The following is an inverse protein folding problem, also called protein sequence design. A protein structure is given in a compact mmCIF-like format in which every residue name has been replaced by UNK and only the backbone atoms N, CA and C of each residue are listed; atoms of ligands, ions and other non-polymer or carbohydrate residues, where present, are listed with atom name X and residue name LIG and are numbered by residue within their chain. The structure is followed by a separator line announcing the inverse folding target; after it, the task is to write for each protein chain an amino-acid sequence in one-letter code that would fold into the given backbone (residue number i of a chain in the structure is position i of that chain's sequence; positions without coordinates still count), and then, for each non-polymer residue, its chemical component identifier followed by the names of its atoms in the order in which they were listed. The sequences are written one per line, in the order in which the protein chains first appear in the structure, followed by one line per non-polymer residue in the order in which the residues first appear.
data_IF_581126088389
#
_entry.id   IF_581126088389
#
_cell.length_a   1.000
_cell.length_b   1.000
_cell.length_c   1.000
_cell.angle_alpha   90.00
_cell.angle_beta   90.00
_cell.angle_gamma   90.00
#
_symmetry.space_group_name_H-M   'P 1'
#
loop_
_entity.id
_entity.type
_entity.pdbx_description
1 polymer ?
#
# COMPACT_ATOMS: atom_id res chain seq x y z
N UNK A 1 7.89 3.73 2.03
CA UNK A 1 6.82 3.18 2.46
C UNK A 1 5.67 3.24 0.82
N UNK A 2 5.16 4.33 0.78
CA UNK A 2 4.15 4.23 -0.55
C UNK A 2 4.94 4.17 -1.30
N UNK A 3 5.93 4.29 -1.85
CA UNK A 3 6.50 3.64 -3.08
C UNK A 3 6.43 2.38 -3.25
N UNK A 4 6.68 1.65 -2.22
CA UNK A 4 6.98 0.61 -2.52
C UNK A 4 5.04 -0.23 -2.72
N UNK A 5 4.22 0.09 -2.14
CA UNK A 5 2.74 -0.24 -2.26
C UNK A 5 2.34 0.16 -3.24
N UNK A 6 2.98 1.23 -4.28
CA UNK A 6 2.40 1.73 -5.42
C UNK A 6 2.73 0.72 -6.31
N UNK A 7 4.30 0.32 -6.32
CA UNK A 7 5.06 -0.35 -6.92
C UNK A 7 4.52 -1.78 -6.92
N UNK A 8 4.02 -2.54 -5.72
CA UNK A 8 3.73 -4.13 -5.51
C UNK A 8 2.30 -3.78 -6.26
N UNK A 9 1.29 -2.86 -6.41
CA UNK A 9 0.60 -2.83 -7.14
C UNK A 9 0.49 -2.96 -8.61
N UNK A 10 1.62 -1.91 -8.96
CA UNK A 10 1.77 -2.08 -10.54
C UNK A 10 2.32 -3.22 -10.80
N UNK A 11 3.20 -3.97 -10.55
CA UNK A 11 3.90 -5.10 -10.32
C UNK A 11 2.75 -6.40 -10.54
N UNK A 12 1.83 -6.16 -9.62
CA UNK A 12 0.47 -7.21 -10.03
C UNK A 12 -0.39 -6.84 -11.20
N UNK A 13 -0.90 -5.58 -11.38
CA UNK A 13 -1.30 -5.49 -12.36
C UNK A 13 -0.70 -5.26 -13.93
N UNK A 14 0.51 -5.67 -13.76
CA UNK A 14 1.20 -6.11 -15.08
C UNK A 14 1.15 -7.23 -15.23
N UNK A 15 0.72 -8.13 -14.11
CA UNK A 15 0.19 -9.42 -14.64
C UNK A 15 -0.94 -10.34 -15.35
N UNK A 16 -1.69 -9.35 -15.13
CA UNK A 16 -3.27 -9.24 -15.38
C UNK A 16 -3.56 -8.32 -17.13
N UNK A 17 -2.48 -7.73 -17.45
CA UNK A 17 -2.64 -7.38 -18.70
C UNK A 17 -3.30 -5.93 -18.33
N UNK A 18 -3.67 -5.58 -17.37
CA UNK A 18 -3.16 -4.56 -17.08
C UNK A 18 -2.06 -3.28 -16.84
N UNK A 19 -1.54 -3.31 -17.84
CA UNK A 19 -0.09 -2.72 -17.71
C UNK A 19 -0.04 -1.30 -17.03
N UNK A 20 -0.87 -0.58 -17.45
CA UNK A 20 -1.46 1.12 -17.09
C UNK A 20 -1.83 1.02 -15.42
N UNK A 21 -2.07 -0.30 -14.66
CA UNK A 21 -3.09 0.13 -13.71
C UNK A 21 -1.95 0.45 -12.78
N UNK A 22 -2.30 2.08 -12.54
CA UNK A 22 -1.70 2.56 -11.10
C UNK A 22 -2.76 2.68 -9.80
N UNK A 23 -1.62 2.60 -8.71
CA UNK A 23 -2.59 2.73 -7.10
C UNK A 23 -3.71 3.25 -7.36
N UNK A 24 -4.98 2.86 -6.95
CA UNK A 24 -5.47 4.48 -6.75
C UNK A 24 -5.52 4.70 -5.20
N UNK A 25 -5.62 6.44 -5.14
CA UNK A 25 -5.24 6.72 -3.90
C UNK A 25 -6.31 6.61 -3.10
N UNK A 26 -7.12 6.44 -2.95
CA UNK A 26 -7.77 5.49 -1.34
C UNK A 26 -7.15 4.45 -1.21
N UNK A 27 -6.56 3.75 -1.70
CA UNK A 27 -5.61 2.35 -1.22
C UNK A 27 -4.16 2.65 -1.68
N UNK A 28 -3.71 4.24 -1.47
CA UNK A 28 -2.58 4.16 -0.63
C UNK A 28 -2.54 4.53 0.42
N UNK A 29 -3.62 4.90 0.89
CA UNK A 29 -3.97 5.11 2.43
C UNK A 29 -4.34 3.83 3.06
N UNK A 30 -5.19 3.12 3.04
CA UNK A 30 -4.99 2.03 2.90
C UNK A 30 -3.69 1.06 3.53
N UNK A 31 -2.95 1.08 2.36
CA UNK A 31 -1.71 0.19 2.72
C UNK A 31 -0.93 1.10 3.75
N UNK A 32 -0.46 2.63 3.63
CA UNK A 32 -0.28 3.28 4.86
C UNK A 32 -0.35 2.83 6.15
N UNK A 33 -2.20 2.25 6.22
CA UNK A 33 -2.44 1.85 7.46
C UNK A 33 -2.30 0.44 7.93
N UNK A 34 -2.19 -0.57 7.00
CA UNK A 34 -1.82 -2.04 6.92
C UNK A 34 -0.41 -2.18 7.33
N UNK A 35 0.94 -1.02 6.62
CA UNK A 35 1.99 -1.42 7.31
C UNK A 35 2.30 -0.51 8.16
N UNK A 36 2.15 0.95 8.44
CA UNK A 36 2.40 1.43 9.58
C UNK A 36 2.60 1.19 10.70
N UNK A 37 1.61 0.06 11.24
CA UNK A 37 0.99 -0.12 12.52
C UNK A 37 1.64 -1.81 12.76
N UNK A 38 2.96 -1.56 13.66
CA UNK A 38 3.56 -3.11 13.86
C UNK A 38 2.62 -4.56 14.50
N UNK A 39 1.67 -4.50 15.31
CA UNK A 39 0.39 -5.48 15.43
C UNK A 39 -0.28 -5.92 14.06
N UNK A 40 -0.70 -4.88 13.12
CA UNK A 40 -1.43 -5.06 11.75
C UNK A 40 -0.23 -5.83 10.73
N UNK A 41 0.94 -5.39 10.82
CA UNK A 41 2.02 -5.84 10.44
C UNK A 41 2.12 -7.40 10.75
N UNK A 42 2.52 -7.42 11.53
CA UNK A 42 2.96 -9.26 11.87
C UNK A 42 1.78 -10.09 11.48
N UNK A 43 0.22 -9.51 11.46
CA UNK A 43 -0.83 -10.36 10.90
C UNK A 43 -0.98 -10.59 9.38
N UNK A 44 0.11 -9.61 8.63
CA UNK A 44 -0.30 -9.99 7.46
C UNK A 44 -0.08 -11.10 6.67
N UNK A 45 -1.01 -11.73 5.63
CA UNK A 45 -0.53 -12.89 5.09
C UNK A 45 0.97 -13.45 4.69
N UNK A 46 0.95 -14.94 4.84
CA UNK A 46 2.46 -14.97 4.04
C UNK A 46 2.46 -14.70 2.51
N UNK A 47 1.75 -14.82 1.85
CA UNK A 47 1.15 -14.77 0.68
C UNK A 47 0.13 -13.90 0.15
N UNK A 48 0.36 -13.83 -0.90
CA UNK A 48 -1.02 -13.33 -1.89
C UNK A 48 -1.96 -14.11 -2.16
N UNK A 49 -2.00 -15.08 -2.15
CA UNK A 49 -3.31 -16.12 -2.39
C UNK A 49 -4.42 -16.21 -1.44
N UNK A 50 -3.91 -15.61 0.01
CA UNK A 50 -5.52 -15.34 0.90
C UNK A 50 -6.03 -13.96 0.34
N UNK A 51 -7.09 -14.31 0.32
CA UNK A 51 -7.85 -13.31 -0.20
C UNK A 51 -7.80 -12.33 0.66
N UNK A 52 -8.41 -10.55 0.58
CA UNK A 52 -8.67 -10.30 1.31
C UNK A 52 -10.17 -10.15 2.25
N UNK A 53 -11.20 -10.71 1.80
CA UNK A 53 -12.08 -11.28 2.71
C UNK A 53 -11.56 -12.41 3.40
N UNK A 54 -10.74 -13.29 3.35
CA UNK A 54 -10.94 -14.49 4.08
C UNK A 54 -9.84 -13.80 5.32
N UNK A 55 -9.00 -12.94 5.22
CA UNK A 55 -8.00 -12.25 6.46
C UNK A 55 -8.88 -11.52 7.00
N UNK A 56 -9.85 -10.93 6.52
CA UNK A 56 -10.77 -10.05 6.62
C UNK A 56 -12.02 -10.61 8.14
N UNK A 57 -11.82 -11.89 7.70
CA UNK A 57 -12.81 -12.58 8.82
C UNK A 57 -11.98 -13.34 9.71
N UNK A 58 -10.70 -13.91 9.39
CA UNK A 58 -10.27 -14.32 10.66
C UNK A 58 -9.23 -12.78 11.37
N UNK A 59 -9.54 -12.15 10.65
CA UNK A 59 -8.32 -10.86 11.77
C UNK A 59 -9.43 -9.33 11.76
N UNK A 60 -10.72 -9.31 12.36
CA UNK A 60 -11.59 -8.66 12.71
C UNK A 60 -11.39 -7.30 13.47
N UNK A 61 -9.92 -7.27 14.06
CA UNK A 61 -9.59 -6.50 15.45
C UNK A 61 -8.26 -5.47 14.38
N UNK A 62 -7.91 -6.26 13.68
CA UNK A 62 -6.81 -5.76 12.72
C UNK A 62 -7.70 -4.97 11.42
N UNK A 63 -8.83 -5.33 10.83
CA UNK A 63 -9.77 -5.03 10.33
C UNK A 63 -10.26 -3.84 10.64
N UNK A 64 -10.39 -3.56 11.88
CA UNK A 64 -10.93 -2.34 12.95
C UNK A 64 -9.60 -1.57 12.77
N UNK A 65 -8.75 -2.26 12.98
CA UNK A 65 -7.38 -1.17 13.14
C UNK A 65 -7.03 -0.47 12.33
N UNK A 66 -6.89 -1.31 11.28
CA UNK A 66 -6.85 -0.54 9.51
C UNK A 66 -7.85 0.51 9.26
N UNK A 67 -8.87 0.18 9.82
CA UNK A 67 -10.42 1.11 9.44
C UNK A 67 -9.71 2.18 9.76
N UNK A 68 -9.62 2.67 11.31
CA UNK A 68 -9.37 3.26 11.72
C UNK A 68 -7.69 4.23 11.66
N UNK A 69 -7.17 3.29 11.37
CA UNK A 69 -5.56 4.09 11.17
C UNK A 69 -5.88 4.94 9.85
N UNK A 70 -6.66 4.50 8.51
CA UNK A 70 -6.82 5.34 7.53
C UNK A 70 -7.25 6.81 7.97
N UNK A 71 -8.20 7.06 8.89
CA UNK A 71 -8.41 8.26 9.18
C UNK A 71 -7.26 9.24 9.97
N UNK A 72 -6.46 8.29 10.92
CA UNK A 72 -5.58 9.12 11.45
C UNK A 72 -4.10 9.24 10.86
N UNK A 73 -3.88 8.57 10.16
CA UNK A 73 -2.86 8.42 8.71
C UNK A 73 -3.18 9.83 7.59
N UNK A 74 -4.34 9.94 7.65
CA UNK A 74 -4.73 10.71 6.71
C UNK A 74 -4.05 12.09 6.27
N UNK A 75 -3.62 13.06 7.24
CA UNK A 75 -2.33 14.52 7.03
C UNK A 75 -1.66 13.14 6.88
N UNK A 76 0.08 13.17 7.28
CA UNK A 76 1.09 12.74 6.53
C UNK A 76 1.05 11.82 5.53
N UNK A 77 0.01 10.86 5.50
CA UNK A 77 -0.13 10.46 4.29
C UNK A 77 -0.54 11.32 2.81
N UNK A 78 -1.41 12.06 2.88
CA UNK A 78 -1.44 13.18 1.98
C UNK A 78 0.06 13.66 1.61
N UNK A 79 0.73 14.61 2.77
CA UNK A 79 1.74 15.01 2.71
C UNK A 79 2.82 14.23 2.01
N UNK A 80 3.02 12.93 2.62
CA UNK A 80 4.31 11.87 1.59
C UNK A 80 3.68 11.48 0.43
N UNK A 81 2.67 11.50 0.20
CA UNK A 81 2.25 11.59 -1.62
C UNK A 81 2.37 13.24 -2.49
N UNK A 82 2.12 14.38 -1.98
CA UNK A 82 2.46 15.72 -2.13
C UNK A 82 4.37 15.48 -2.46
N UNK A 83 4.82 15.17 -1.16
CA UNK A 83 6.62 15.06 -1.04
C UNK A 83 6.72 14.23 -2.36
N UNK A 84 6.41 13.02 -2.30
CA UNK A 84 6.75 11.69 -3.15
C UNK A 84 6.81 12.18 -4.35
N UNK A 85 5.65 13.09 -4.91
CA UNK A 85 5.48 13.38 -6.28
C UNK A 85 6.20 14.63 -6.40
N UNK A 86 6.22 15.69 -5.70
CA UNK A 86 7.48 16.80 -6.02
C UNK A 86 9.03 16.18 -6.28
N UNK A 87 9.51 15.20 -5.17
CA UNK A 87 10.43 14.69 -5.81
C UNK A 87 10.89 13.69 -6.28
N UNK A 88 10.09 13.52 -7.37
CA UNK A 88 10.12 12.69 -8.47
C UNK A 88 10.67 10.58 -7.69
N UNK A 89 9.57 10.67 -7.20
CA UNK A 89 9.61 9.09 -6.34
C UNK A 89 8.25 8.57 -6.96
N UNK A 90 7.31 9.49 -6.62
CA UNK A 90 5.61 8.96 -6.88
C UNK A 90 5.84 9.81 -8.23
N UNK A 91 4.40 9.36 -9.20
CA UNK A 91 3.91 9.87 -10.53
C UNK A 91 2.42 10.35 -9.84
N UNK A 92 1.42 11.14 -10.02
CA UNK A 92 0.08 11.23 -9.54
C UNK A 92 -0.75 11.81 -10.93
N UNK A 93 -1.67 11.14 -11.22
CA UNK A 93 -2.47 11.39 -12.61
C UNK A 93 -4.01 10.89 -12.15
N UNK A 94 -4.72 12.24 -12.19
CA UNK A 94 -5.80 12.51 -11.73
C UNK A 94 -5.99 11.80 -9.86
N UNK A 95 -6.77 10.24 -9.81
CA UNK A 95 -6.96 9.79 -8.43
C UNK A 95 -5.75 8.33 -8.66
N UNK A 96 -4.74 8.96 -9.22
CA UNK A 96 -4.08 7.56 -9.05
C UNK A 96 -2.45 7.92 -8.98
N UNK A 97 -1.87 6.88 -8.41
CA UNK A 97 -0.67 7.08 -7.47
C UNK A 97 0.39 5.88 -8.36
N UNK A 98 1.46 6.11 -8.84
CA UNK A 98 2.31 5.14 -9.76
C UNK A 98 4.01 5.24 -9.05
N UNK A 99 4.72 4.19 -8.51
CA UNK A 99 5.66 4.36 -8.51
C UNK A 99 6.42 5.00 -9.77
N UNK A 100 7.70 5.81 -9.43
CA UNK A 100 8.31 6.40 -10.51
C UNK A 100 9.73 5.05 -10.64
N UNK A 101 10.31 4.66 -12.02
CA UNK A 101 11.28 3.87 -12.06
C UNK A 101 12.38 4.38 -11.78
N UNK A 102 12.55 5.76 -11.91
CA UNK A 102 14.25 6.54 -11.73
C UNK A 102 14.41 6.51 -10.64
N UNK A 103 13.27 6.63 -9.84
CA UNK A 103 13.68 6.61 -7.72
C UNK A 103 14.17 5.52 -6.97
N UNK A 104 13.68 3.83 -8.17
CA UNK A 104 14.16 2.93 -7.62
C UNK A 104 15.88 2.45 -6.89
N UNK A 105 16.69 3.69 -7.83
CA UNK A 105 18.10 3.30 -7.04
C UNK A 105 18.14 4.21 -5.71
N UNK A 106 17.57 5.70 -5.69
CA UNK A 106 17.91 5.96 -4.44
C UNK A 106 17.33 5.38 -3.30
N UNK A 107 15.86 4.96 -3.71
CA UNK A 107 15.33 4.59 -2.53
C UNK A 107 15.52 3.24 -2.32
N UNK A 108 16.26 2.32 -3.15
CA UNK A 108 16.97 0.93 -2.43
C UNK A 108 18.10 1.41 -1.74
N UNK A 109 19.38 2.43 -2.24
CA UNK A 109 20.00 2.83 -1.30
C UNK A 109 19.93 2.82 -0.05
N UNK A 110 18.65 4.27 0.35
CA UNK A 110 18.33 4.39 1.47
C UNK A 110 18.09 3.29 2.25
N UNK A 111 17.17 2.35 1.86
CA UNK A 111 16.91 1.12 2.72
C UNK A 111 18.02 0.24 3.03
N UNK A 112 19.06 0.10 2.16
CA UNK A 112 19.91 -0.53 2.62
C UNK A 112 20.87 -0.39 3.79
N UNK A 113 20.74 1.43 4.23
CA UNK A 113 21.50 1.68 5.34
C UNK A 113 20.25 2.17 6.41
N UNK A 114 19.01 1.50 6.00
CA UNK A 114 17.75 1.23 7.12
C UNK A 114 18.20 0.80 7.98
N UNK A 115 17.08 0.79 9.37
CA UNK A 115 16.96 -0.34 10.00
C UNK A 115 16.33 -1.66 10.03
N UNK A 116 16.35 -2.53 10.32
CA UNK A 116 15.58 -3.71 10.25
C UNK A 116 14.12 -3.69 9.95
N UNK A 117 13.35 -2.66 11.04
CA UNK A 117 12.25 -2.52 11.07
C UNK A 117 11.87 -1.60 9.42
N UNK A 118 12.29 -0.58 9.15
CA UNK A 118 12.21 0.39 7.80
C UNK A 118 11.98 -1.05 6.92
N UNK A 119 13.25 -1.96 6.68
CA UNK A 119 13.12 -2.34 5.96
C UNK A 119 11.88 -3.68 5.47
N UNK A 120 11.56 -4.16 6.84
CA UNK A 120 10.16 -4.70 6.98
C UNK A 120 9.12 -3.90 6.79
N UNK A 121 9.21 -3.02 7.00
CA UNK A 121 8.21 -2.19 6.47
C UNK A 121 7.82 -1.91 4.93
N UNK A 122 8.86 -1.64 4.10
CA UNK A 122 9.42 -1.76 3.03
C UNK A 122 8.85 -3.09 1.88
N UNK A 123 9.23 -4.05 2.87
CA UNK A 123 9.06 -5.32 2.04
C UNK A 123 6.84 -5.79 2.29
N UNK A 124 7.07 -5.22 3.11
CA UNK A 124 5.22 -5.63 3.69
C UNK A 124 4.14 -4.63 2.87
N UNK A 125 4.68 -3.15 2.67
CA UNK A 125 4.27 -2.64 1.61
C UNK A 125 4.28 -3.11 0.04
N UNK A 126 5.13 -3.57 -0.29
CA UNK A 126 5.46 -4.26 -1.56
C UNK A 126 4.45 -5.25 -1.73
N UNK A 127 4.42 -5.83 -0.31
CA UNK A 127 3.18 -7.15 -0.59
C UNK A 127 2.01 -6.36 -0.70
N UNK A 128 1.50 -5.57 0.66
CA UNK A 128 -0.04 -4.99 0.71
C UNK A 128 -0.37 -4.73 -0.94
N UNK A 129 0.67 -4.29 -1.76
CA UNK A 129 0.10 -3.30 -2.71
C UNK A 129 0.27 -4.19 -4.03
N UNK A 130 1.10 -5.41 -3.91
CA UNK A 130 -0.14 -6.59 -4.86
C UNK A 130 -1.24 -7.36 -4.16
N UNK A 131 -1.30 -7.47 -2.41
CA UNK A 131 -2.03 -7.90 -2.40
C UNK A 131 -3.66 -7.29 -2.54
N UNK A 132 -3.77 -5.76 -2.35
CA UNK A 132 -4.75 -4.91 -2.66
C UNK A 132 -5.11 -5.02 -4.34
N UNK A 133 -4.23 -5.54 -5.28
CA UNK A 133 -4.31 -5.15 -6.39
C UNK A 133 -5.42 -6.83 -6.39
N UNK A 134 -4.94 -7.82 -5.69
CA UNK A 134 -5.96 -8.54 -5.62
C UNK A 134 -7.44 -8.46 -5.33
N UNK A 135 -7.21 -7.44 -4.47
CA UNK A 135 -8.62 -7.35 -2.95
C UNK A 135 -10.32 -6.93 -4.27
N UNK A 136 -9.37 -7.17 -5.34
CA UNK A 136 -10.81 -6.33 -6.25
C UNK A 136 -11.33 -5.18 -6.70
N UNK A 137 -12.25 -4.15 -6.93
CA UNK A 137 -12.20 -2.87 -7.08
C UNK A 137 -12.03 -2.21 -6.19
N UNK A 138 -11.47 -0.92 -5.81
CA UNK A 138 -11.25 0.05 -4.56
C UNK A 138 -12.38 0.20 -4.06
N UNK A 139 -13.22 0.32 -4.43
CA UNK A 139 -14.38 0.36 -3.71
C UNK A 139 -15.33 -0.66 -3.16
N UNK A 140 -14.98 -2.06 -3.57
CA UNK A 140 -15.08 -3.46 -2.67
C UNK A 140 -13.83 -3.28 -1.52
N UNK A 141 -12.64 -3.15 -1.85
CA UNK A 141 -11.82 -3.21 -0.43
C UNK A 141 -11.92 -2.14 0.06
N UNK A 142 -12.41 -0.98 0.02
CA UNK A 142 -12.63 -0.15 0.92
C UNK A 142 -14.28 -0.54 1.75
N UNK A 143 -14.82 -0.91 1.41
CA UNK A 143 -16.33 -1.35 1.90
C UNK A 143 -15.97 -2.48 2.78
N UNK A 144 -15.28 -3.29 2.33
CA UNK A 144 -14.77 -4.71 3.40
C UNK A 144 -13.88 -4.56 4.41
N UNK A 145 -12.74 -3.50 4.23
CA UNK A 145 -12.43 -2.99 5.53
C UNK A 145 -13.15 -2.12 6.09
N UNK A 146 -14.52 -1.45 5.86
CA UNK A 146 -15.23 -0.29 6.29
C UNK A 146 -14.44 1.00 6.47
N UNK A 147 -13.81 1.41 5.61
CA UNK A 147 -13.82 2.83 5.40
C UNK A 147 -14.35 3.31 4.24
N UNK A 148 -14.99 4.70 4.79
CA UNK A 148 -15.75 5.61 4.46
C UNK A 148 -14.96 6.55 3.57
N UNK A 149 -15.33 6.58 2.21
CA UNK A 149 -14.42 7.34 1.16
C UNK A 149 -14.48 9.33 1.61
#
# INVERSE_FOLDING_TARGET
MLWHVAKGYQTEAATVTDATAALPLELAFVGASFVLRGQTRRHLPVTVRTSLATWIQDHPLERSAVAKGVGILRPYVREALVFGAKHGALSMVGRRVASEPGAAKRINGYLKQSSADVRDCAGQALFVGRWLHKGGTPSTVMAMLGVQA
#
